data_IF_163871500813
#
_entry.id   IF_163871500813
#
_cell.length_a   1.000
_cell.length_b   1.000
_cell.length_c   1.000
_cell.angle_alpha   90.00
_cell.angle_beta   90.00
_cell.angle_gamma   90.00
#
_symmetry.space_group_name_H-M   'P 1'
#
loop_
_entity.id
_entity.type
_entity.pdbx_description
1 polymer ?
#
# COMPACT_ATOMS: atom_id res chain seq x y z
N UNK A 1 -6.10 -5.56 22.73
CA UNK A 1 -5.16 -5.96 21.89
C UNK A 1 -5.46 -6.84 21.02
N UNK A 2 -5.57 -6.54 19.27
CA UNK A 2 -6.19 -7.70 18.51
C UNK A 2 -5.00 -8.80 18.46
N UNK A 3 -5.44 -9.83 18.32
CA UNK A 3 -4.13 -10.76 18.18
C UNK A 3 -3.43 -10.96 16.74
N UNK A 4 -2.11 -10.69 16.66
CA UNK A 4 -1.20 -10.67 15.56
C UNK A 4 -1.83 -11.46 14.01
N UNK A 5 -2.67 -12.93 14.37
CA UNK A 5 -3.03 -13.69 13.52
C UNK A 5 -4.22 -12.94 12.46
N UNK A 6 -5.05 -12.97 13.62
CA UNK A 6 -6.08 -11.61 13.41
C UNK A 6 -5.97 -11.00 12.06
N UNK A 7 -4.99 -9.85 13.10
CA UNK A 7 -4.49 -8.59 12.69
C UNK A 7 -4.25 -9.05 10.48
N UNK A 8 -3.21 -10.06 11.06
CA UNK A 8 -2.72 -10.14 9.51
C UNK A 8 -4.10 -10.45 8.44
N UNK A 9 -4.63 -11.41 9.09
CA UNK A 9 -6.02 -11.51 8.24
C UNK A 9 -6.47 -10.16 7.67
N UNK A 10 -6.84 -9.25 8.68
CA UNK A 10 -7.12 -8.23 7.96
C UNK A 10 -6.78 -7.47 7.24
N UNK A 11 -5.10 -7.10 6.76
CA UNK A 11 -4.57 -6.12 6.09
C UNK A 11 -4.22 -7.26 4.94
N UNK A 12 -3.87 -9.09 4.59
CA UNK A 12 -4.28 -9.72 3.42
C UNK A 12 -5.57 -9.16 2.56
N UNK A 13 -6.76 -9.26 3.55
CA UNK A 13 -8.25 -8.93 2.88
C UNK A 13 -8.02 -7.30 2.53
N UNK A 14 -7.29 -6.56 2.92
CA UNK A 14 -7.30 -5.11 2.43
C UNK A 14 -6.30 -5.33 1.32
N UNK A 15 -5.71 -5.69 1.16
CA UNK A 15 -4.49 -6.03 -0.21
C UNK A 15 -5.53 -6.75 -1.16
N UNK A 16 -6.06 -7.82 -1.05
CA UNK A 16 -6.56 -8.84 -1.74
C UNK A 16 -7.87 -8.38 -2.39
N UNK A 17 -8.48 -7.11 -1.55
CA UNK A 17 -9.27 -6.66 -1.76
C UNK A 17 -9.43 -5.65 -2.88
N UNK A 18 -8.04 -4.45 -2.76
CA UNK A 18 -7.91 -3.24 -3.65
C UNK A 18 -6.61 -4.29 -4.87
N UNK A 19 -6.10 -5.27 -5.14
CA UNK A 19 -5.93 -6.04 -6.03
C UNK A 19 -7.15 -5.85 -6.74
N UNK A 20 -7.89 -7.30 -6.16
CA UNK A 20 -9.66 -7.38 -7.43
C UNK A 20 -10.06 -6.21 -7.89
N UNK A 21 -9.81 -5.06 -6.96
CA UNK A 21 -10.45 -3.54 -7.48
C UNK A 21 -9.52 -3.11 -8.56
N UNK A 22 -8.49 -3.76 -8.66
CA UNK A 22 -7.71 -3.09 -9.68
C UNK A 22 -7.34 -1.67 -8.99
N UNK A 23 -7.14 -1.22 -8.08
CA UNK A 23 -6.66 -0.18 -7.34
C UNK A 23 -5.39 0.19 -7.19
N UNK A 24 -5.17 1.14 -7.72
CA UNK A 24 -3.52 1.77 -7.59
C UNK A 24 -2.62 1.26 -6.75
N UNK A 25 -1.79 0.97 -6.66
CA UNK A 25 -1.12 0.28 -5.56
C UNK A 25 -0.71 1.50 -4.38
N UNK A 26 -0.67 3.08 -4.62
CA UNK A 26 -0.64 3.92 -3.77
C UNK A 26 -1.71 3.75 -3.06
N UNK A 27 -3.13 3.87 -3.52
CA UNK A 27 -4.45 3.46 -2.63
C UNK A 27 -4.56 2.08 -2.09
N UNK A 28 -3.93 1.32 -2.34
CA UNK A 28 -3.83 0.01 -1.62
C UNK A 28 -3.12 0.35 0.24
N UNK A 29 -1.77 0.90 -0.31
CA UNK A 29 -0.75 1.10 0.83
C UNK A 29 -1.27 1.98 2.24
N UNK A 30 -1.80 3.45 1.58
CA UNK A 30 -2.74 4.21 2.38
C UNK A 30 -4.06 3.64 2.66
N UNK A 31 -4.75 2.58 2.29
CA UNK A 31 -5.95 1.90 2.98
C UNK A 31 -5.21 0.91 4.33
N UNK A 32 -4.19 0.27 3.76
CA UNK A 32 -3.39 -0.07 5.14
C UNK A 32 -2.94 0.51 6.11
N UNK A 33 -2.46 1.64 6.06
CA UNK A 33 -1.90 2.81 6.90
C UNK A 33 -3.15 3.22 7.32
N UNK A 34 -4.46 3.63 6.88
CA UNK A 34 -5.59 4.09 7.51
C UNK A 34 -6.83 3.09 8.30
N UNK A 35 -6.04 1.91 7.75
CA UNK A 35 -6.72 0.78 8.76
C UNK A 35 -6.10 0.38 10.00
N UNK A 36 -4.66 0.22 9.61
CA UNK A 36 -4.03 0.19 10.93
C UNK A 36 -4.41 1.32 11.74
N UNK A 37 -4.28 2.68 11.65
CA UNK A 37 -4.62 3.92 12.52
C UNK A 37 -6.31 3.87 13.65
N UNK A 38 -7.07 2.72 12.34
CA UNK A 38 -8.54 3.20 13.21
C UNK A 38 -8.73 1.86 13.97
N UNK A 39 -7.44 1.06 13.98
CA UNK A 39 -7.59 0.03 14.91
C UNK A 39 -6.59 0.34 15.98
N UNK A 40 -5.61 1.01 16.04
CA UNK A 40 -4.67 1.20 17.19
C UNK A 40 -5.39 2.50 18.22
N UNK A 41 -6.40 3.51 17.08
CA UNK A 41 -6.54 4.72 17.82
C UNK A 41 -5.23 5.46 17.61
N UNK A 42 -4.50 5.98 16.85
CA UNK A 42 -3.81 6.47 16.96
C UNK A 42 -3.99 7.87 16.65
N UNK A 43 -3.67 9.20 16.92
CA UNK A 43 -4.00 10.45 16.25
C UNK A 43 -2.88 10.43 15.16
N UNK A 44 -3.75 11.17 13.96
CA UNK A 44 -2.84 11.40 12.71
C UNK A 44 -2.06 13.44 12.58
N UNK A 45 -0.95 13.36 12.96
CA UNK A 45 -1.00 14.79 13.17
C UNK A 45 -1.13 15.78 11.71
N UNK A 46 -1.54 15.41 10.71
CA UNK A 46 -1.79 16.50 9.73
C UNK A 46 -3.30 16.07 8.94
N UNK A 47 -4.02 17.34 8.85
CA UNK A 47 -5.15 17.06 7.70
C UNK A 47 -4.38 17.97 6.53
N UNK A 48 -4.73 16.70 5.51
CA UNK A 48 -3.85 17.11 4.03
C UNK A 48 -5.81 16.61 3.05
N UNK A 49 -6.14 17.47 1.89
CA UNK A 49 -7.34 16.54 1.23
C UNK A 49 -7.28 15.43 1.00
N UNK A 50 -8.17 14.63 1.05
CA UNK A 50 -8.04 13.25 0.34
C UNK A 50 -7.94 13.24 -1.41
N UNK A 51 -6.97 13.09 -1.61
CA UNK A 51 -6.75 12.50 -3.28
C UNK A 51 -6.88 10.96 -3.23
N UNK A 52 -7.99 10.57 -3.19
CA UNK A 52 -8.21 8.98 -3.51
C UNK A 52 -9.00 8.53 -4.64
N UNK A 53 -8.60 7.21 -5.15
CA UNK A 53 -9.42 6.63 -6.91
C UNK A 53 -10.67 6.84 -5.87
N UNK A 54 -12.22 6.96 -6.86
CA UNK A 54 -13.26 6.70 -6.38
C UNK A 54 -13.51 5.21 -7.23
N UNK A 55 -14.01 4.65 -6.14
CA UNK A 55 -14.04 3.11 -6.53
C UNK A 55 -15.94 2.89 -6.09
N UNK A 56 -16.40 1.98 -7.03
CA UNK A 56 -17.97 2.21 -6.90
C UNK A 56 -18.43 1.41 -5.77
N UNK A 57 -19.21 1.27 -4.75
CA UNK A 57 -19.66 1.22 -3.34
C UNK A 57 -20.32 -0.79 -3.85
N UNK A 58 -20.71 -0.73 -4.96
CA UNK A 58 -21.12 -2.04 -5.77
C UNK A 58 -20.15 -3.34 -5.70
N UNK A 59 -18.96 -2.59 -6.30
CA UNK A 59 -17.84 -3.30 -6.87
C UNK A 59 -16.95 -3.39 -5.42
N UNK A 60 -16.65 -2.65 -4.43
CA UNK A 60 -16.52 -2.55 -3.36
C UNK A 60 -17.27 -4.16 -2.26
N UNK A 61 -18.02 -3.90 -2.59
CA UNK A 61 -19.06 -4.87 -1.43
C UNK A 61 -18.95 -6.10 -2.46
N UNK A 62 -18.92 -6.02 -3.73
CA UNK A 62 -19.00 -7.83 -3.99
C UNK A 62 -17.53 -8.28 -4.35
N UNK A 63 -16.62 -7.45 -4.78
CA UNK A 63 -15.30 -8.17 -4.10
C UNK A 63 -15.16 -8.52 -2.81
N UNK A 64 -15.40 -7.11 -2.08
CA UNK A 64 -15.24 -8.21 -0.18
C UNK A 64 -16.13 -9.29 -0.10
N UNK A 65 -17.28 -9.62 -0.65
CA UNK A 65 -17.67 -10.58 -0.43
C UNK A 65 -17.39 -11.84 -0.64
N UNK A 66 -16.67 -11.69 -2.21
CA UNK A 66 -16.08 -12.96 -2.86
C UNK A 66 -14.52 -13.09 -2.42
N UNK A 67 -13.98 -12.37 -1.53
CA UNK A 67 -13.16 -12.47 -0.57
C UNK A 67 -13.04 -13.15 0.79
N UNK A 68 -14.26 -13.02 1.04
CA UNK A 68 -14.92 -13.81 2.88
C UNK A 68 -15.29 -15.13 2.47
N UNK A 69 -16.11 -15.01 1.03
CA UNK A 69 -16.93 -16.08 1.00
C UNK A 69 -16.64 -17.04 -0.73
N UNK A 70 -15.19 -17.35 -0.97
CA UNK A 70 -14.76 -17.54 -1.88
C UNK A 70 -15.67 -18.90 -2.62
N UNK A 71 -16.57 -19.74 -1.65
CA UNK A 71 -17.64 -21.16 -2.42
C UNK A 71 -18.78 -20.67 -2.49
N UNK A 72 -19.31 -19.39 -2.29
CA UNK A 72 -20.41 -18.89 -2.33
C UNK A 72 -20.79 -18.14 -3.78
N UNK A 73 -21.84 -18.07 -4.46
CA UNK A 73 -22.61 -17.62 -5.51
C UNK A 73 -22.51 -15.83 -5.44
N UNK A 74 -22.07 -14.94 -6.20
CA UNK A 74 -21.92 -13.62 -6.14
C UNK A 74 -23.34 -13.36 -5.92
N UNK A 75 -23.50 -11.81 -5.31
CA UNK A 75 -24.37 -11.44 -5.03
C UNK A 75 -25.44 -10.89 -5.83
N UNK A 76 -26.39 -11.52 -5.04
CA UNK A 76 -27.91 -10.98 -6.36
C UNK A 76 -28.45 -9.40 -5.82
N UNK A 77 -29.00 -9.07 -7.21
CA UNK A 77 -29.37 -7.79 -6.12
C UNK A 77 -30.45 -7.88 -5.70
N UNK A 78 -30.46 -7.36 -4.34
CA UNK A 78 -31.71 -7.91 -3.71
C UNK A 78 -31.42 -7.29 -2.01
N UNK A 79 -32.15 -7.66 -1.03
CA UNK A 79 -32.21 -7.16 0.42
C UNK A 79 -30.41 -7.30 1.00
N UNK A 80 -30.33 -8.71 0.76
CA UNK A 80 -28.67 -8.93 1.26
C UNK A 80 -28.12 -7.26 0.83
N UNK A 81 -27.37 -7.54 -0.47
CA UNK A 81 -26.81 -6.36 -1.32
C UNK A 81 -27.16 -4.80 -0.84
N UNK A 82 -28.36 -4.64 -0.34
CA UNK A 82 -29.02 -3.28 0.08
C UNK A 82 -28.58 -3.05 1.90
N UNK A 83 -29.01 -4.51 2.84
CA UNK A 83 -28.70 -4.42 3.69
C UNK A 83 -26.88 -3.88 4.06
N UNK A 84 -25.95 -4.55 3.38
CA UNK A 84 -24.48 -4.67 3.51
C UNK A 84 -24.16 -2.65 2.69
N UNK A 85 -24.37 -2.35 1.53
CA UNK A 85 -24.57 -1.03 1.16
C UNK A 85 -25.10 -0.76 2.74
N UNK A 86 -26.08 -0.14 3.49
CA UNK A 86 -26.40 0.81 4.28
C UNK A 86 -24.89 0.85 5.80
N UNK A 87 -24.79 -0.60 5.99
CA UNK A 87 -24.19 -0.94 7.11
C UNK A 87 -22.49 -0.63 6.43
N UNK A 88 -22.01 -0.32 5.26
CA UNK A 88 -20.98 -0.14 4.94
C UNK A 88 -20.82 1.16 4.84
N UNK A 89 -21.65 2.02 4.50
CA UNK A 89 -21.67 3.68 4.75
C UNK A 89 -22.01 4.37 5.82
N UNK A 90 -22.39 3.15 7.39
CA UNK A 90 -21.98 3.35 8.30
C UNK A 90 -21.15 3.39 8.88
N UNK A 91 -20.27 2.16 8.43
CA UNK A 91 -19.25 1.54 9.13
C UNK A 91 -17.80 3.06 8.35
N UNK A 92 -17.89 3.46 7.48
CA UNK A 92 -17.47 4.55 6.59
C UNK A 92 -17.36 5.42 7.22
N UNK A 93 -18.40 6.04 7.97
CA UNK A 93 -18.72 7.07 8.51
C UNK A 93 -18.00 6.64 10.12
N UNK A 94 -17.85 5.95 10.83
CA UNK A 94 -17.49 6.01 11.87
C UNK A 94 -16.60 5.45 11.73
N UNK A 95 -15.57 4.85 10.42
CA UNK A 95 -14.14 4.61 10.16
C UNK A 95 -13.40 6.38 10.51
N UNK A 96 -14.07 7.19 9.71
CA UNK A 96 -13.81 8.45 9.48
C UNK A 96 -13.78 9.51 10.77
N UNK A 97 -15.03 9.25 11.81
CA UNK A 97 -14.45 9.51 12.89
C UNK A 97 -13.39 8.71 13.96
N UNK A 98 -13.02 7.73 14.02
CA UNK A 98 -11.81 6.83 14.40
C UNK A 98 -10.81 7.80 13.84
N UNK A 99 -10.94 8.51 12.88
CA UNK A 99 -9.62 8.88 12.01
C UNK A 99 -9.69 10.60 12.51
N UNK A 100 -10.38 11.27 13.20
CA UNK A 100 -10.80 12.74 13.20
C UNK A 100 -10.99 13.39 11.78
N UNK A 101 -11.58 12.58 10.92
CA UNK A 101 -11.34 13.03 9.52
C UNK A 101 -9.90 13.78 9.35
N UNK A 102 -9.34 12.57 9.74
CA UNK A 102 -7.69 12.91 8.75
C UNK A 102 -7.26 11.68 8.38
N UNK A 103 -6.91 11.50 7.03
CA UNK A 103 -6.62 10.24 6.56
C UNK A 103 -5.55 10.53 5.33
N UNK A 104 -4.91 11.89 5.52
CA UNK A 104 -3.26 11.29 5.22
C UNK A 104 -2.30 10.84 5.33
N UNK A 105 -2.01 10.18 4.46
CA UNK A 105 -0.67 9.20 4.34
C UNK A 105 0.54 9.51 4.38
N UNK A 106 2.01 8.95 4.91
CA UNK A 106 2.75 9.54 4.40
C UNK A 106 3.87 8.02 4.00
N UNK A 107 3.57 7.96 2.51
CA UNK A 107 3.64 6.33 1.80
C UNK A 107 4.86 7.09 0.80
N UNK A 108 5.70 5.27 1.28
CA UNK A 108 6.83 5.34 0.56
C UNK A 108 6.79 5.32 -0.50
N UNK A 109 5.74 5.77 -1.36
CA UNK A 109 5.38 5.47 -3.27
C UNK A 109 6.48 6.58 -3.89
N UNK A 110 6.28 7.94 -3.32
CA UNK A 110 7.15 8.71 -3.98
C UNK A 110 8.90 8.83 -3.51
N UNK A 111 9.20 8.28 -3.46
CA UNK A 111 10.92 8.17 -2.84
C UNK A 111 11.17 6.92 -3.46
N UNK A 112 10.54 5.98 -3.53
CA UNK A 112 10.39 4.49 -4.54
C UNK A 112 10.92 4.98 -5.78
N UNK A 113 9.60 5.64 -6.29
CA UNK A 113 9.31 6.34 -7.74
C UNK A 113 10.87 6.98 -8.02
N UNK A 114 11.04 8.23 -7.45
CA UNK A 114 12.14 8.74 -7.14
C UNK A 114 13.76 8.03 -7.45
N UNK A 115 13.82 6.69 -6.77
CA UNK A 115 14.41 5.90 -6.56
C UNK A 115 14.58 5.05 -7.89
N UNK A 116 14.12 4.48 -8.09
CA UNK A 116 13.37 3.76 -9.66
C UNK A 116 14.34 4.63 -10.66
N UNK A 117 13.35 5.65 -10.81
CA UNK A 117 13.44 6.85 -11.99
C UNK A 117 14.89 6.56 -12.43
N UNK A 118 15.90 7.60 -10.99
CA UNK A 118 17.19 7.73 -11.54
C UNK A 118 18.00 6.34 -11.64
N UNK A 119 17.21 5.33 -11.05
CA UNK A 119 18.58 3.96 -11.25
C UNK A 119 17.97 3.49 -12.88
N UNK A 120 16.48 3.18 -13.00
CA UNK A 120 16.14 3.24 -14.27
C UNK A 120 17.53 3.94 -15.55
N UNK A 121 17.69 5.34 -15.61
CA UNK A 121 18.69 5.87 -16.25
C UNK A 121 19.73 5.52 -16.12
N UNK A 122 20.23 4.67 -15.18
CA UNK A 122 21.78 3.77 -15.57
C UNK A 122 21.52 2.72 -16.04
N UNK A 123 20.07 2.16 -16.09
CA UNK A 123 20.61 0.61 -16.21
C UNK A 123 18.89 0.12 -16.96
N UNK A 124 18.66 1.12 -18.25
CA UNK A 124 17.58 0.99 -18.53
C UNK A 124 17.00 -0.42 -19.14
N UNK A 125 17.70 -1.11 -19.70
CA UNK A 125 17.40 -2.57 -20.37
C UNK A 125 17.23 -3.79 -19.10
N UNK A 126 17.92 -3.54 -18.26
CA UNK A 126 17.72 -4.42 -17.39
C UNK A 126 16.65 -3.78 -16.20
N UNK A 127 16.33 -2.61 -15.82
CA UNK A 127 15.04 -2.68 -15.04
C UNK A 127 13.66 -2.53 -16.30
N UNK A 128 13.67 -2.68 -17.60
CA UNK A 128 12.99 -3.04 -18.08
C UNK A 128 12.76 -4.62 -18.13
N UNK A 129 13.51 -5.24 -18.34
CA UNK A 129 13.41 -6.68 -18.65
C UNK A 129 13.03 -7.16 -17.88
N UNK A 130 13.59 -6.91 -16.10
CA UNK A 130 12.96 -7.78 -15.24
C UNK A 130 12.16 -6.97 -14.40
N UNK A 131 11.26 -5.99 -15.01
CA UNK A 131 10.38 -5.51 -14.36
C UNK A 131 10.83 -5.02 -12.58
N UNK A 132 11.90 -4.81 -13.05
CA UNK A 132 12.33 -4.24 -11.15
C UNK A 132 11.58 -2.87 -10.65
N UNK A 133 11.09 -2.18 -11.60
CA UNK A 133 9.88 -0.64 -10.45
C UNK A 133 8.71 -1.84 -10.34
N UNK A 134 7.95 -2.37 -10.94
CA UNK A 134 7.22 -3.25 -10.72
C UNK A 134 7.05 -4.20 -9.46
N UNK A 135 8.23 -4.83 -9.39
CA UNK A 135 8.46 -5.60 -8.11
C UNK A 135 8.51 -5.08 -7.02
N UNK A 136 9.23 -3.72 -7.09
CA UNK A 136 9.35 -2.93 -6.20
C UNK A 136 8.60 -2.32 -4.86
N UNK A 137 7.23 -2.13 -6.08
CA UNK A 137 5.86 -1.69 -5.36
C UNK A 137 5.09 -3.03 -5.32
N UNK A 138 5.11 -4.02 -5.91
CA UNK A 138 4.47 -5.38 -5.00
C UNK A 138 5.07 -5.31 -3.76
N UNK A 139 6.42 -5.71 -3.76
CA UNK A 139 7.10 -5.90 -1.86
C UNK A 139 6.43 -4.75 -0.35
N UNK A 140 6.79 -3.53 -1.53
CA UNK A 140 6.17 -2.31 -0.89
C UNK A 140 4.93 -2.70 -0.08
N UNK A 141 3.72 -3.00 -1.17
CA UNK A 141 2.79 -3.58 -0.56
C UNK A 141 2.26 -4.51 0.40
N UNK A 142 3.02 -5.46 -0.28
CA UNK A 142 3.36 -7.02 0.83
C UNK A 142 3.88 -6.46 1.75
N UNK A 143 4.50 -5.70 1.96
CA UNK A 143 4.73 -5.03 3.48
C UNK A 143 4.07 -4.36 4.83
N UNK A 144 2.81 -4.18 3.64
CA UNK A 144 1.95 -3.20 4.51
C UNK A 144 0.87 -4.24 4.93
N UNK A 145 1.34 -6.02 5.00
CA UNK A 145 0.65 -7.00 5.92
C UNK A 145 1.10 -7.00 7.36
N UNK A 146 2.23 -6.13 7.60
CA UNK A 146 2.71 -5.76 9.03
C UNK A 146 3.12 -3.88 9.00
N UNK A 147 2.11 -3.36 9.34
CA UNK A 147 1.67 -1.82 8.92
C UNK A 147 2.65 -1.15 10.24
N UNK A 148 3.23 -2.40 11.42
CA UNK A 148 3.72 -1.55 12.18
C UNK A 148 5.43 -1.12 12.08
N UNK A 149 5.85 -2.40 10.85
CA UNK A 149 6.90 -2.48 10.66
C UNK A 149 7.25 -1.16 9.42
N UNK A 150 6.26 -0.78 8.61
CA UNK A 150 6.29 0.02 8.08
C UNK A 150 6.48 1.06 8.53
N UNK A 151 5.17 1.76 9.49
CA UNK A 151 5.32 2.86 10.33
C UNK A 151 6.15 2.99 11.01
N UNK A 152 6.95 2.07 11.78
CA UNK A 152 8.41 2.45 12.47
C UNK A 152 9.64 2.79 11.97
N UNK A 153 9.57 2.99 10.36
CA UNK A 153 10.64 2.89 9.66
C UNK A 153 10.39 4.68 8.93
N UNK A 154 11.08 4.95 8.53
CA UNK A 154 11.28 6.17 7.97
C UNK A 154 10.84 6.07 6.06
N UNK A 155 9.97 6.60 5.84
CA UNK A 155 9.08 6.29 3.99
C UNK A 155 10.05 6.11 3.26
N UNK A 156 11.55 6.73 3.54
CA UNK A 156 12.81 6.92 2.15
C UNK A 156 13.26 5.64 2.37
N UNK A 157 13.25 5.12 4.12
CA UNK A 157 13.90 3.60 4.27
C UNK A 157 13.14 2.58 3.93
N UNK A 158 11.66 2.17 3.70
CA UNK A 158 10.73 1.53 3.93
C UNK A 158 11.17 1.26 1.98
N UNK A 159 11.01 2.38 1.40
CA UNK A 159 11.75 2.35 -0.37
C UNK A 159 12.59 2.01 -0.70
N UNK A 160 14.02 2.21 0.26
CA UNK A 160 15.27 1.73 -0.54
C UNK A 160 15.11 0.30 -0.35
N UNK A 161 14.70 -0.28 1.30
CA UNK A 161 14.63 -1.90 1.32
C UNK A 161 13.95 -2.44 0.49
N UNK A 162 12.79 -1.96 0.03
CA UNK A 162 11.69 -2.73 -0.81
C UNK A 162 12.49 -2.81 -2.02
N UNK A 163 13.52 -1.65 -2.91
CA UNK A 163 14.09 -1.65 -4.23
C UNK A 163 15.31 -2.37 -4.25
N UNK A 164 15.70 -2.68 -3.19
CA UNK A 164 17.24 -3.10 -2.70
C UNK A 164 17.00 -4.78 -2.88
N UNK A 165 15.59 -5.02 -2.37
CA UNK A 165 14.70 -6.79 -2.30
C UNK A 165 15.16 -7.00 -3.92
N UNK A 166 14.01 -5.95 -4.55
CA UNK A 166 13.86 -6.25 -6.10
C UNK A 166 15.02 -6.55 -6.57
N UNK A 167 16.14 -5.53 -6.40
CA UNK A 167 17.25 -5.34 -7.28
C UNK A 167 17.92 -7.04 -7.09
N UNK A 168 17.65 -7.35 -5.78
CA UNK A 168 18.45 -8.43 -5.60
C UNK A 168 17.63 -9.98 -6.06
N UNK A 169 16.12 -9.87 -5.62
CA UNK A 169 15.52 -11.14 -6.00
C UNK A 169 15.49 -11.17 -8.20
N UNK A 170 15.75 -10.08 -8.59
CA UNK A 170 15.54 -9.83 -10.33
C UNK A 170 17.22 -10.35 -10.55
N UNK A 171 18.39 -10.45 -9.40
CA UNK A 171 19.75 -10.99 -10.07
C UNK A 171 20.71 -9.55 -10.92
N UNK A 172 19.76 -8.31 -10.91
CA UNK A 172 20.69 -7.41 -11.65
C UNK A 172 21.57 -7.20 -11.02
N UNK A 173 22.74 -7.59 -11.83
CA UNK A 173 24.59 -7.66 -11.78
C UNK A 173 24.87 -6.06 -11.83
N UNK A 174 24.94 -5.31 -10.42
CA UNK A 174 25.15 -3.97 -10.47
C UNK A 174 27.39 -4.38 -9.73
N UNK A 175 27.71 -4.77 -11.14
CA UNK A 175 29.23 -4.65 -10.86
C UNK A 175 29.83 -3.14 -9.64
N UNK A 176 28.73 -2.51 -9.88
CA UNK A 176 29.28 -1.45 -8.73
C UNK A 176 27.99 -1.43 -7.35
N UNK A 177 27.88 -2.32 -6.55
CA UNK A 177 27.05 -2.12 -5.54
C UNK A 177 27.36 -0.89 -5.01
N UNK A 178 28.66 -0.40 -4.49
CA UNK A 178 29.09 0.91 -4.51
C UNK A 178 28.29 2.46 -4.95
N UNK A 179 28.12 2.01 -6.21
CA UNK A 179 27.85 3.27 -7.16
C UNK A 179 26.46 3.55 -6.77
N UNK A 180 25.82 2.38 -6.61
CA UNK A 180 24.21 2.39 -5.88
C UNK A 180 24.06 2.87 -4.83
N UNK A 181 25.08 2.22 -3.82
CA UNK A 181 25.16 2.97 -2.38
C UNK A 181 25.47 4.89 -2.71
N UNK A 182 26.15 5.05 -3.36
CA UNK A 182 27.00 6.45 -3.30
C UNK A 182 25.51 7.12 -3.83
N UNK A 183 24.78 6.71 -5.29
CA UNK A 183 23.81 7.35 -5.93
C UNK A 183 22.24 7.57 -5.20
N UNK A 184 22.09 6.61 -4.02
CA UNK A 184 21.38 6.56 -3.58
C UNK A 184 21.19 7.64 -1.86
N UNK A 185 22.87 7.53 -1.20
CA UNK A 185 23.18 8.57 -0.69
C UNK A 185 23.19 10.33 -0.99
N UNK A 186 23.83 10.21 -2.15
CA UNK A 186 23.73 11.25 -2.76
C UNK A 186 21.87 11.62 -3.09
N UNK A 187 21.42 11.08 -3.75
CA UNK A 187 19.94 11.30 -3.97
C UNK A 187 19.17 11.66 -2.56
N UNK A 188 19.52 10.65 -1.04
CA UNK A 188 19.00 10.56 -0.09
C UNK A 188 19.54 12.19 0.19
N UNK A 189 20.90 13.03 0.50
CA UNK A 189 21.78 14.37 0.43
C UNK A 189 20.76 15.25 0.16
N UNK A 190 20.86 15.18 -1.20
CA UNK A 190 19.99 16.40 -2.05
C UNK A 190 18.59 16.78 -1.99
N UNK A 191 17.79 15.54 -1.21
CA UNK A 191 16.55 15.88 -0.96
C UNK A 191 15.84 16.29 0.03
N UNK A 192 17.33 16.70 1.11
CA UNK A 192 17.33 16.71 3.20
C UNK A 192 18.17 18.81 2.67
N UNK A 193 17.82 19.14 1.38
CA UNK A 193 18.36 20.51 1.26
C UNK A 193 17.18 20.95 0.77
#
# INVERSE_FOLDING_TARGET
MMDLEKRRKVFTFVIESGIRLQARNQTICSACILTHRALSHEDSDAFCPYEDEIVGIRDVINIAYSVIYPDRPLLDVGPTLWNLRESLVQMEYITLRFLDFRMTTRNPHNFLLHYISALQHWCPREFEQKHVGELSFILLRDAHVHPDWVLAHSPQTVAIICLSIALRASKVNFLNFLFIYISIHHIIINQSQ
#
